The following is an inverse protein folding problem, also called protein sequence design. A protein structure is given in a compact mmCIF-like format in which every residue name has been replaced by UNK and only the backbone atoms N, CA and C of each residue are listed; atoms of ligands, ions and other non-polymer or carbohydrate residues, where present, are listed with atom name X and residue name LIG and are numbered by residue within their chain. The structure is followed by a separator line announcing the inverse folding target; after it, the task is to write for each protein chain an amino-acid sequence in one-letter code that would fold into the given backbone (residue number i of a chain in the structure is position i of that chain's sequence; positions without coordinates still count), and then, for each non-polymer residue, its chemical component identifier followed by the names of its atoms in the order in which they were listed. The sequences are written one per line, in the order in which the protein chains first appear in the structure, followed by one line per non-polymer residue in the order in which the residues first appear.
data_IF_748389384871
#
_entry.id   IF_748389384871
#
_cell.length_a   1.000
_cell.length_b   1.000
_cell.length_c   1.000
_cell.angle_alpha   90.00
_cell.angle_beta   90.00
_cell.angle_gamma   90.00
#
_symmetry.space_group_name_H-M   'P 1'
#
loop_
_entity.id
_entity.type
_entity.pdbx_description
1 polymer ?
#
# COMPACT_ATOMS: atom_id res chain seq x y z
N UNK A 1 16.73 25.55 12.49
CA UNK A 1 15.22 24.92 13.36
C UNK A 1 14.84 23.97 12.44
N UNK A 2 14.35 22.80 12.74
CA UNK A 2 13.58 22.11 12.28
C UNK A 2 12.36 22.38 12.40
N UNK A 3 11.46 22.54 11.07
CA UNK A 3 9.99 23.24 11.05
C UNK A 3 9.07 21.48 11.52
N UNK A 4 7.97 21.85 12.52
CA UNK A 4 7.42 20.45 12.59
C UNK A 4 6.17 20.57 11.94
N UNK A 5 5.59 19.04 11.48
CA UNK A 5 4.96 19.13 10.78
C UNK A 5 3.78 19.70 11.61
N UNK A 6 2.56 20.15 10.33
CA UNK A 6 1.57 21.24 11.50
C UNK A 6 0.25 20.67 10.50
N UNK A 7 -0.47 19.72 11.31
CA UNK A 7 -1.87 19.38 11.23
C UNK A 7 -2.70 20.85 11.53
N UNK A 8 -3.83 20.57 10.74
CA UNK A 8 -5.42 21.18 10.88
C UNK A 8 -5.77 20.66 12.57
N UNK A 9 -5.98 21.17 13.36
CA UNK A 9 -6.68 20.76 14.42
C UNK A 9 -7.92 19.82 14.09
N UNK A 10 -8.11 18.87 14.73
CA UNK A 10 -8.58 17.37 14.53
C UNK A 10 -10.51 18.02 14.49
N UNK A 11 -10.93 19.13 15.43
CA UNK A 11 -12.05 19.85 14.94
C UNK A 11 -12.32 20.61 14.07
N UNK A 12 -11.47 21.29 13.21
CA UNK A 12 -11.50 21.51 11.69
C UNK A 12 -11.22 20.63 10.92
N UNK A 13 -10.63 19.76 10.53
CA UNK A 13 -10.48 18.72 9.88
C UNK A 13 -11.47 17.94 9.78
N UNK A 14 -12.53 17.62 10.48
CA UNK A 14 -13.50 16.96 10.84
C UNK A 14 -14.74 17.59 10.26
N UNK A 15 -14.64 19.00 10.91
CA UNK A 15 -15.30 20.11 10.05
C UNK A 15 -15.39 20.17 8.74
N UNK A 16 -14.17 20.32 8.06
CA UNK A 16 -14.26 20.42 6.65
C UNK A 16 -14.65 19.17 6.18
N UNK A 17 -14.11 18.06 6.48
CA UNK A 17 -14.67 17.06 6.23
C UNK A 17 -16.24 16.38 6.05
N UNK A 18 -17.05 17.07 7.12
CA UNK A 18 -18.28 17.37 6.79
C UNK A 18 -18.73 17.96 6.30
N UNK A 19 -18.42 19.52 6.20
CA UNK A 19 -18.82 20.44 5.00
C UNK A 19 -18.81 20.31 3.71
N UNK A 20 -17.82 19.46 3.01
CA UNK A 20 -16.96 18.86 1.34
C UNK A 20 -18.31 17.20 1.83
N UNK A 21 -18.82 16.75 2.68
CA UNK A 21 -19.99 15.73 2.52
C UNK A 21 -21.43 16.14 2.80
N UNK A 22 -21.90 17.24 3.36
CA UNK A 22 -23.12 17.40 3.16
C UNK A 22 -23.18 18.76 2.28
N UNK A 23 -22.43 19.86 1.72
CA UNK A 23 -22.62 20.81 0.52
C UNK A 23 -21.83 20.73 -0.63
N UNK A 24 -21.39 19.20 -1.46
CA UNK A 24 -20.44 18.58 -2.08
C UNK A 24 -20.58 19.40 -3.61
N UNK A 25 -22.02 19.95 -4.19
CA UNK A 25 -22.15 20.44 -5.02
C UNK A 25 -21.09 21.86 -5.07
N UNK A 26 -21.07 22.68 -4.20
CA UNK A 26 -20.26 23.77 -4.14
C UNK A 26 -18.37 24.02 -4.79
N UNK A 27 -18.09 22.36 -4.25
CA UNK A 27 -16.58 22.24 -4.34
C UNK A 27 -16.44 21.11 -5.43
N UNK A 28 -17.42 20.72 -5.91
CA UNK A 28 -16.81 19.70 -7.16
C UNK A 28 -15.98 20.14 -7.55
N UNK A 29 -14.90 19.37 -8.31
CA UNK A 29 -13.98 19.62 -9.37
C UNK A 29 -13.22 21.18 -8.50
N UNK A 30 -13.20 21.23 -7.71
CA UNK A 30 -12.73 22.59 -6.94
C UNK A 30 -11.64 22.01 -6.35
N UNK A 31 -10.60 23.23 -5.88
CA UNK A 31 -8.84 22.79 -5.46
C UNK A 31 -9.05 22.01 -3.86
N UNK A 32 -7.99 21.16 -4.04
CA UNK A 32 -7.85 19.96 -2.80
C UNK A 32 -7.91 21.20 -1.80
N UNK A 33 -8.49 20.77 -0.45
CA UNK A 33 -7.79 21.49 0.84
C UNK A 33 -7.32 20.88 1.92
N UNK A 34 -6.05 21.27 1.89
CA UNK A 34 -5.13 20.83 3.08
C UNK A 34 -5.44 20.87 4.39
N UNK A 35 -5.22 19.71 5.03
CA UNK A 35 -5.50 19.40 6.37
C UNK A 35 -4.51 19.10 7.25
N UNK A 36 -3.23 18.56 6.22
CA UNK A 36 -1.81 17.99 7.00
C UNK A 36 -0.93 18.83 6.03
N UNK A 37 0.23 19.36 6.64
CA UNK A 37 1.40 19.83 6.32
C UNK A 37 2.45 19.09 6.57
N UNK A 38 3.13 18.31 6.02
CA UNK A 38 4.66 17.62 6.13
C UNK A 38 5.80 18.72 6.05
N UNK A 39 6.56 18.80 7.06
CA UNK A 39 8.09 19.23 6.32
C UNK A 39 8.54 18.23 4.88
N UNK A 40 9.44 18.66 4.65
CA UNK A 40 10.17 17.49 3.71
C UNK A 40 10.57 16.35 4.25
N UNK A 41 11.51 17.02 5.17
CA UNK A 41 12.19 15.65 6.07
C UNK A 41 11.62 14.86 7.25
N UNK A 42 10.34 15.17 6.89
CA UNK A 42 9.21 14.43 7.50
C UNK A 42 9.38 12.66 7.47
N UNK A 43 9.73 12.07 8.42
CA UNK A 43 9.77 10.44 8.49
C UNK A 43 8.55 9.90 8.12
N UNK A 44 8.61 8.55 7.68
CA UNK A 44 7.06 7.82 7.30
C UNK A 44 6.39 7.68 8.52
N UNK A 45 7.02 7.46 10.13
CA UNK A 45 5.87 7.84 10.99
C UNK A 45 5.67 9.13 11.64
N UNK A 46 6.63 10.18 11.04
CA UNK A 46 6.04 12.04 11.56
C UNK A 46 4.46 11.72 10.72
N UNK A 47 4.62 11.44 9.69
CA UNK A 47 3.91 11.69 8.76
C UNK A 47 2.04 10.79 9.02
N UNK A 48 2.46 9.54 9.41
CA UNK A 48 1.72 8.65 10.11
C UNK A 48 0.56 9.01 10.95
N UNK A 49 1.76 9.73 12.26
CA UNK A 49 1.51 10.42 13.41
C UNK A 49 0.29 11.37 13.03
N UNK A 50 0.63 12.40 12.38
CA UNK A 50 0.08 13.34 12.11
C UNK A 50 -1.21 13.42 11.25
N UNK A 51 -1.10 12.29 10.37
CA UNK A 51 -2.60 11.63 9.63
C UNK A 51 -3.27 10.98 10.48
N UNK A 52 -3.10 10.25 11.71
CA UNK A 52 -3.21 9.33 12.72
C UNK A 52 -4.62 10.60 13.67
N UNK A 53 -4.08 11.84 14.14
CA UNK A 53 -4.52 13.21 14.51
C UNK A 53 -6.06 13.35 13.73
N UNK A 54 -6.03 13.39 12.33
CA UNK A 54 -6.78 13.91 11.46
C UNK A 54 -8.02 12.62 11.22
N UNK A 55 -7.35 11.59 10.82
CA UNK A 55 -8.10 10.31 10.06
C UNK A 55 -9.50 9.96 10.64
N UNK A 56 -8.91 9.85 12.29
CA UNK A 56 -10.47 9.26 13.33
C UNK A 56 -11.22 10.47 13.56
N UNK A 57 -10.96 11.41 13.79
CA UNK A 57 -12.32 12.38 13.50
C UNK A 57 -12.90 12.71 12.48
N UNK A 58 -12.06 12.23 11.27
CA UNK A 58 -13.06 12.63 9.71
C UNK A 58 -13.84 11.70 9.93
N UNK A 59 -13.17 10.55 9.92
CA UNK A 59 -14.22 9.43 9.93
C UNK A 59 -15.29 9.24 10.67
N UNK A 60 -15.21 9.86 12.00
CA UNK A 60 -15.69 9.83 13.48
C UNK A 60 -17.26 10.91 12.87
N UNK A 61 -16.76 11.82 11.56
CA UNK A 61 -17.95 12.93 11.60
C UNK A 61 -18.87 12.76 10.16
N UNK A 62 -17.93 12.03 9.39
CA UNK A 62 -18.91 11.61 8.26
C UNK A 62 -19.19 9.93 7.66
N UNK A 63 -18.42 8.98 8.64
CA UNK A 63 -18.65 7.62 8.90
C UNK A 63 -17.77 6.99 8.07
N UNK A 64 -17.37 5.86 8.18
CA UNK A 64 -16.68 4.44 7.81
C UNK A 64 -16.90 4.84 6.29
N UNK A 65 -15.67 4.51 5.52
CA UNK A 65 -15.03 5.03 4.57
C UNK A 65 -15.78 3.59 3.11
N UNK A 66 -16.14 4.14 2.39
CA UNK A 66 -16.04 2.72 1.44
C UNK A 66 -14.79 2.53 0.80
N UNK A 67 -13.82 2.67 0.73
CA UNK A 67 -12.79 2.18 0.21
C UNK A 67 -11.41 2.71 1.20
N UNK A 68 -10.51 1.91 1.78
CA UNK A 68 -9.13 2.07 2.25
C UNK A 68 -8.17 2.04 1.08
N UNK A 69 -7.42 2.87 1.37
CA UNK A 69 -6.39 3.04 0.16
C UNK A 69 -5.05 3.62 0.40
N UNK A 70 -3.86 3.70 -0.35
CA UNK A 70 -2.51 4.45 -0.27
C UNK A 70 -2.10 4.00 -1.84
N UNK A 71 -1.85 5.27 -1.72
CA UNK A 71 -0.37 5.84 -2.57
C UNK A 71 1.06 5.59 -2.62
N UNK A 72 1.94 5.13 -3.35
CA UNK A 72 3.54 5.22 -2.69
C UNK A 72 3.89 6.75 -1.27
N UNK A 73 2.80 7.81 -1.70
CA UNK A 73 3.25 8.90 -0.86
C UNK A 73 2.34 9.33 0.10
N UNK A 74 0.95 8.32 0.14
CA UNK A 74 0.18 9.17 1.18
C UNK A 74 -1.43 8.33 0.94
N UNK A 75 -2.22 8.65 1.85
CA UNK A 75 -3.57 7.59 2.00
C UNK A 75 -3.99 8.35 0.82
N UNK A 76 -5.21 7.17 0.08
CA UNK A 76 -6.32 7.52 -0.67
C UNK A 76 -7.10 6.55 -0.58
N UNK A 77 -8.09 7.38 0.74
CA UNK A 77 -9.12 6.97 1.29
C UNK A 77 -11.16 7.68 0.27
N UNK A 78 -11.54 7.03 0.21
CA UNK A 78 -13.02 7.42 -0.31
C UNK A 78 -14.22 7.12 0.43
N UNK A 79 -15.18 8.01 0.67
CA UNK A 79 -16.73 8.23 0.94
C UNK A 79 -17.29 8.25 -0.58
N UNK A 80 -17.99 7.62 -0.86
CA UNK A 80 -18.22 7.15 -2.49
C UNK A 80 -19.61 7.20 -2.32
N UNK A 81 -20.72 7.80 -3.03
CA UNK A 81 -22.61 7.34 -3.33
C UNK A 81 -22.29 7.68 -4.85
N UNK A 82 -23.35 7.37 -5.74
CA UNK A 82 -23.74 7.19 -6.85
C UNK A 82 -23.04 8.98 -7.85
N UNK A 83 -23.73 10.18 -6.73
CA UNK A 83 -23.29 11.11 -7.20
C UNK A 83 -22.07 12.27 -6.73
N UNK A 84 -21.22 11.89 -5.91
CA UNK A 84 -20.10 12.09 -5.33
C UNK A 84 -19.05 11.31 -4.75
N UNK A 85 -17.43 11.21 -4.96
CA UNK A 85 -16.75 10.84 -3.90
C UNK A 85 -15.89 12.00 -3.12
N UNK A 86 -16.01 12.13 -1.87
CA UNK A 86 -14.82 12.64 -1.09
C UNK A 86 -13.72 12.04 -0.91
N UNK A 87 -12.79 12.41 -1.20
CA UNK A 87 -11.42 11.74 -1.33
C UNK A 87 -10.83 12.57 -0.19
N UNK A 88 -9.77 11.65 0.60
CA UNK A 88 -8.74 12.04 1.33
C UNK A 88 -7.73 11.06 0.59
N UNK A 89 -6.89 12.38 -0.28
CA UNK A 89 -5.95 11.85 -0.35
C UNK A 89 -4.15 12.62 0.16
N UNK A 90 -3.41 11.82 0.29
CA UNK A 90 -1.86 12.53 0.42
C UNK A 90 -0.71 12.04 -0.52
N UNK A 91 0.07 13.74 -0.10
CA UNK A 91 1.80 13.17 -0.87
C UNK A 91 2.70 13.13 -0.17
N UNK A 92 3.87 13.36 -0.15
CA UNK A 92 5.56 13.79 0.63
C UNK A 92 4.87 14.85 1.98
N UNK A 93 4.51 15.32 1.26
CA UNK A 93 4.06 16.88 2.07
C UNK A 93 2.58 17.20 2.74
N UNK A 94 2.09 16.66 2.03
CA UNK A 94 0.85 17.26 2.39
C UNK A 94 -0.39 15.62 2.26
N UNK A 95 -1.11 16.08 3.37
CA UNK A 95 -3.08 15.30 3.33
C UNK A 95 -3.79 16.38 2.67
N UNK A 96 -4.66 16.07 1.91
CA UNK A 96 -6.01 16.97 1.67
C UNK A 96 -7.42 16.02 1.63
N UNK A 97 -8.20 16.50 1.33
CA UNK A 97 -10.03 16.58 1.20
C UNK A 97 -10.44 17.49 -0.13
N UNK A 98 -10.77 16.52 -1.25
CA UNK A 98 -10.98 16.83 -2.66
C UNK A 98 -13.19 16.52 -2.64
N UNK A 99 -13.65 16.93 -3.48
CA UNK A 99 -14.50 16.25 -3.82
C UNK A 99 -14.99 16.05 -5.63
N UNK A 100 -15.24 14.96 -5.79
CA UNK A 100 -14.86 14.44 -6.95
C UNK A 100 -16.36 13.85 -7.76
N UNK A 101 -16.63 14.16 -8.86
CA UNK A 101 -17.52 13.13 -9.45
C UNK A 101 -16.51 11.77 -9.69
N UNK A 102 -17.68 10.59 -9.08
CA UNK A 102 -16.74 9.21 -9.37
C UNK A 102 -16.81 8.62 -10.88
N UNK A 103 -17.20 9.17 -11.54
CA UNK A 103 -17.20 8.44 -13.25
C UNK A 103 -15.90 9.26 -13.82
N UNK A 104 -15.92 10.81 -13.18
CA UNK A 104 -14.61 11.52 -13.79
C UNK A 104 -13.11 10.85 -13.39
N UNK A 105 -13.08 11.12 -11.71
CA UNK A 105 -12.18 10.69 -10.95
C UNK A 105 -12.00 8.92 -11.43
N UNK A 106 -12.64 7.86 -11.70
CA UNK A 106 -12.41 6.75 -11.78
C UNK A 106 -11.71 6.58 -12.69
N UNK A 107 -12.14 7.19 -13.83
CA UNK A 107 -12.16 6.92 -15.15
C UNK A 107 -10.79 7.44 -15.49
N UNK A 108 -10.38 8.66 -15.05
CA UNK A 108 -9.17 9.24 -14.68
C UNK A 108 -7.90 8.19 -14.77
N UNK A 109 -8.21 7.64 -12.91
CA UNK A 109 -7.29 6.50 -12.60
C UNK A 109 -7.17 5.33 -13.55
N UNK A 110 -8.28 4.78 -14.25
CA UNK A 110 -8.03 3.51 -14.86
C UNK A 110 -7.39 3.91 -16.08
N UNK A 111 -6.99 5.26 -16.50
CA UNK A 111 -6.18 5.53 -17.86
C UNK A 111 -4.55 6.18 -17.44
N UNK A 112 -4.91 6.01 -15.99
CA UNK A 112 -3.17 6.12 -15.47
C UNK A 112 -2.94 4.49 -15.51
N UNK A 113 -3.76 3.34 -14.80
CA UNK A 113 -3.09 2.09 -15.08
C UNK A 113 -3.21 1.55 -16.50
N UNK A 114 -3.97 1.50 -17.47
CA UNK A 114 -4.12 1.39 -18.86
C UNK A 114 -2.84 1.58 -19.43
N UNK A 115 -2.61 3.25 -19.41
CA UNK A 115 -2.17 4.07 -20.51
C UNK A 115 -0.62 5.19 -19.97
N UNK A 116 -0.28 5.04 -18.40
CA UNK A 116 0.52 5.44 -17.71
C UNK A 116 1.94 4.20 -18.31
N UNK A 117 2.89 4.05 -17.76
CA UNK A 117 4.09 3.16 -17.37
C UNK A 117 5.26 4.08 -18.29
N UNK A 118 6.35 3.38 -17.63
CA UNK A 118 7.66 3.46 -18.71
C UNK A 118 7.15 3.27 -20.72
N UNK A 119 7.60 3.85 -21.27
CA UNK A 119 7.06 3.70 -23.16
C UNK A 119 8.33 2.97 -23.35
N UNK A 120 9.48 2.44 -22.70
CA UNK A 120 10.12 2.12 -23.50
C UNK A 120 11.76 1.94 -22.30
N UNK A 121 12.40 0.65 -22.33
CA UNK A 121 13.33 -0.17 -21.00
C UNK A 121 14.27 1.36 -20.04
N UNK A 122 14.61 2.47 -21.39
CA UNK A 122 15.54 3.44 -20.82
C UNK A 122 14.71 4.62 -20.00
N UNK A 123 13.28 4.35 -19.88
CA UNK A 123 12.48 5.60 -19.59
C UNK A 123 12.27 4.62 -17.47
N UNK A 124 12.47 5.52 -16.75
CA UNK A 124 12.20 5.06 -14.95
C UNK A 124 11.14 4.70 -15.27
N UNK A 125 10.66 3.80 -14.38
CA UNK A 125 9.58 3.28 -13.96
C UNK A 125 8.34 4.05 -13.09
N UNK A 126 7.28 4.11 -13.12
CA UNK A 126 6.34 5.10 -12.48
C UNK A 126 5.45 4.68 -11.43
N UNK A 127 5.60 3.54 -11.01
CA UNK A 127 4.85 2.99 -10.16
C UNK A 127 4.71 3.51 -8.86
N UNK A 128 5.56 5.06 -8.53
CA UNK A 128 5.34 6.28 -7.60
C UNK A 128 4.08 7.24 -8.05
N UNK A 129 3.61 7.33 -9.15
CA UNK A 129 2.83 8.30 -9.45
C UNK A 129 1.64 7.13 -9.72
N UNK A 130 1.30 6.17 -9.42
CA UNK A 130 -0.07 5.17 -9.48
C UNK A 130 -1.07 6.28 -8.54
N UNK A 131 -1.86 6.33 -9.15
CA UNK A 131 -2.98 6.99 -7.76
C UNK A 131 -3.26 6.49 -6.49
N UNK A 132 -2.86 4.92 -6.56
CA UNK A 132 -3.15 4.47 -5.60
C UNK A 132 -1.88 2.33 -6.37
N UNK A 133 -1.27 2.12 -4.93
CA UNK A 133 -1.02 0.71 -4.96
C UNK A 133 -1.53 -0.19 -4.27
N UNK A 134 -2.58 -0.10 -3.05
CA UNK A 134 -3.30 -0.77 -2.52
C UNK A 134 -4.81 -0.29 -2.33
N UNK A 135 -5.56 -1.11 -2.02
CA UNK A 135 -7.15 -0.77 -2.13
C UNK A 135 -8.02 -1.91 -1.52
N UNK A 136 -8.90 -1.63 -0.04
CA UNK A 136 -9.46 -2.35 0.86
C UNK A 136 -11.21 -1.97 0.57
N UNK A 137 -11.58 -3.04 -0.02
CA UNK A 137 -12.94 -2.76 0.59
C UNK A 137 -13.52 -3.69 1.22
N UNK A 138 -14.06 -2.82 2.39
CA UNK A 138 -15.33 -3.97 3.66
C UNK A 138 -16.45 -4.05 3.04
N UNK A 139 -17.27 -3.69 2.42
CA UNK A 139 -18.40 -3.16 2.28
C UNK A 139 -19.12 -2.24 3.26
N UNK A 140 -18.24 -1.07 2.82
CA UNK A 140 -19.05 0.09 3.97
C UNK A 140 -19.85 0.44 3.08
N UNK A 141 -20.43 1.71 3.92
CA UNK A 141 -21.99 2.40 4.17
C UNK A 141 -22.10 3.17 2.31
N UNK A 142 -21.00 3.03 1.38
CA UNK A 142 -21.71 3.54 0.43
C UNK A 142 -21.32 2.67 -0.39
N UNK A 143 -21.35 3.27 -2.07
CA UNK A 143 -21.71 2.21 -3.13
C UNK A 143 -19.94 1.37 -3.83
N UNK A 144 -20.02 0.48 -4.21
CA UNK A 144 -18.75 -0.24 -4.38
C UNK A 144 -18.37 0.59 -5.94
N UNK A 145 -16.55 0.98 -5.72
CA UNK A 145 -16.34 1.74 -6.83
C UNK A 145 -17.20 0.38 -8.46
N UNK A 146 -17.49 1.63 -9.22
CA UNK A 146 -18.15 0.78 -10.63
C UNK A 146 -16.96 -0.89 -11.21
N UNK A 147 -15.71 -0.67 -10.95
CA UNK A 147 -14.96 -1.31 -11.86
C UNK A 147 -14.18 -1.83 -10.45
N UNK A 148 -13.22 -2.73 -10.70
CA UNK A 148 -11.79 -3.16 -9.73
C UNK A 148 -10.80 -2.29 -10.47
N UNK A 149 -9.99 -1.85 -9.41
CA UNK A 149 -9.02 -1.30 -10.57
C UNK A 149 -7.90 -2.34 -10.82
N UNK A 150 -7.50 -1.58 -12.02
CA UNK A 150 -6.28 -2.72 -13.17
C UNK A 150 -5.32 -2.38 -12.64
N UNK A 151 -4.24 -3.38 -12.90
CA UNK A 151 -2.80 -3.63 -12.31
C UNK A 151 -1.85 -3.30 -13.15
N UNK A 152 -0.75 -2.69 -12.73
CA UNK A 152 0.78 -2.39 -13.28
C UNK A 152 1.19 -3.29 -13.27
N UNK A 153 1.89 -4.30 -14.18
CA UNK A 153 3.04 -4.89 -14.35
C UNK A 153 4.49 -4.59 -14.53
N UNK A 154 5.16 -5.00 -13.74
CA UNK A 154 6.57 -4.52 -13.83
C UNK A 154 7.23 -5.60 -14.78
N UNK A 155 8.02 -4.79 -15.71
CA UNK A 155 9.04 -5.43 -17.00
C UNK A 155 9.70 -6.31 -16.47
N UNK A 156 10.59 -5.90 -15.16
CA UNK A 156 12.18 -6.56 -15.02
C UNK A 156 11.71 -7.03 -13.55
N UNK A 157 13.20 -7.14 -13.06
CA UNK A 157 13.15 -7.32 -11.53
C UNK A 157 13.48 -6.09 -10.68
N UNK A 158 14.13 -5.05 -11.32
CA UNK A 158 14.30 -3.95 -10.43
C UNK A 158 13.14 -2.86 -10.53
N UNK A 159 12.20 -3.12 -11.62
CA UNK A 159 10.77 -2.39 -11.16
C UNK A 159 10.69 -2.95 -10.22
N UNK A 160 9.98 -4.18 -10.07
CA UNK A 160 9.65 -5.51 -9.67
C UNK A 160 9.88 -5.01 -7.85
N UNK A 161 11.28 -4.72 -7.69
CA UNK A 161 11.83 -4.78 -6.37
C UNK A 161 11.19 -3.55 -5.77
N UNK A 162 10.91 -2.40 -6.92
CA UNK A 162 10.61 -1.00 -6.45
C UNK A 162 9.27 -0.72 -5.83
N UNK A 163 8.47 -1.12 -7.13
CA UNK A 163 6.97 -1.87 -6.49
C UNK A 163 6.44 -2.14 -5.40
N UNK A 164 7.02 -3.82 -5.29
CA UNK A 164 6.82 -4.00 -4.35
C UNK A 164 7.60 -3.02 -2.59
N UNK A 165 8.75 -2.22 -2.87
CA UNK A 165 9.16 -1.28 -1.93
C UNK A 165 7.74 -0.32 -1.73
N UNK A 166 7.68 0.35 -2.75
CA UNK A 166 6.69 1.08 -2.79
C UNK A 166 5.49 0.88 -2.11
N UNK A 167 4.76 -0.48 -2.56
CA UNK A 167 3.79 -0.78 -1.54
C UNK A 167 3.27 -0.90 -0.30
N UNK A 168 5.30 -1.51 0.16
CA UNK A 168 5.49 -1.92 1.83
C UNK A 168 5.52 -0.86 2.33
N UNK A 169 6.34 0.11 1.86
CA UNK A 169 6.11 1.69 2.57
C UNK A 169 4.74 2.18 2.75
N UNK A 170 4.04 2.07 1.50
CA UNK A 170 2.24 2.18 1.97
C UNK A 170 1.82 1.98 3.12
N UNK A 171 1.80 0.68 2.84
CA UNK A 171 1.06 -0.24 3.82
C UNK A 171 2.19 0.28 5.37
N UNK A 172 3.62 0.22 5.86
CA UNK A 172 3.60 0.61 6.66
C UNK A 172 3.12 1.47 7.46
N UNK A 173 3.31 2.82 6.62
CA UNK A 173 2.56 4.05 6.73
C UNK A 173 1.13 4.29 7.08
N UNK A 174 0.54 3.68 6.09
CA UNK A 174 -0.82 4.15 6.02
C UNK A 174 -1.76 3.58 6.63
N UNK A 175 -1.53 1.95 6.29
CA UNK A 175 -2.38 0.65 6.64
C UNK A 175 -2.76 1.03 8.30
N UNK A 176 -2.02 1.11 9.41
CA UNK A 176 -1.74 0.89 10.47
C UNK A 176 -2.96 2.03 11.29
N UNK A 177 -3.07 3.25 10.59
CA UNK A 177 -3.83 4.19 10.82
C UNK A 177 -5.43 4.23 10.57
N UNK A 178 -5.71 3.28 8.70
CA UNK A 178 -7.10 3.34 8.46
C UNK A 178 -7.56 2.20 8.68
N UNK A 179 -6.95 0.83 9.31
CA UNK A 179 -7.37 -0.23 10.18
C UNK A 179 -6.63 -0.99 10.79
N UNK A 180 -6.80 0.15 12.45
CA UNK A 180 -5.71 -0.06 13.19
C UNK A 180 -6.24 -1.86 14.09
N UNK A 181 -5.12 -2.00 14.17
CA UNK A 181 -4.74 -3.96 14.71
C UNK A 181 -5.09 -4.83 13.81
N UNK A 182 -5.46 -4.72 12.46
CA UNK A 182 -5.73 -5.25 11.93
C UNK A 182 -4.21 -5.56 10.82
N UNK A 183 -3.60 -7.29 10.26
CA UNK A 183 -2.69 -7.87 9.85
C UNK A 183 -3.27 -7.44 8.12
N UNK A 184 -2.03 -7.82 7.75
CA UNK A 184 -2.19 -7.37 6.05
C UNK A 184 -1.60 -8.69 5.36
N UNK A 185 -1.47 -9.21 3.96
CA UNK A 185 -0.43 -9.71 3.68
C UNK A 185 -1.40 -10.49 2.08
N UNK A 186 -0.14 -11.33 1.32
CA UNK A 186 -0.42 -11.64 0.17
C UNK A 186 0.73 -13.23 0.09
N UNK A 187 0.29 -13.92 -0.95
CA UNK A 187 1.77 -15.23 -1.18
C UNK A 187 1.70 -14.91 -2.47
N UNK A 188 3.04 -14.79 -2.86
CA UNK A 188 3.65 -15.15 -3.85
C UNK A 188 4.23 -16.23 -4.32
N UNK A 189 3.74 -16.55 -5.83
CA UNK A 189 3.76 -18.12 -5.95
C UNK A 189 4.53 -17.54 -7.33
N UNK A 190 5.49 -18.72 -7.78
CA UNK A 190 6.18 -18.76 -9.13
C UNK A 190 5.66 -19.82 -10.03
N UNK A 191 5.37 -19.71 -11.17
CA UNK A 191 4.98 -20.61 -11.85
C UNK A 191 5.92 -21.89 -12.35
N UNK A 192 7.23 -21.49 -12.20
CA UNK A 192 8.27 -22.54 -12.04
C UNK A 192 9.00 -23.45 -10.99
N UNK A 193 7.89 -22.79 -10.10
CA UNK A 193 8.71 -23.37 -8.18
C UNK A 193 7.16 -23.44 -8.07
N UNK A 194 6.23 -24.34 -8.13
CA UNK A 194 4.48 -24.24 -7.48
C UNK A 194 5.04 -25.32 -6.56
N UNK A 195 4.40 -24.52 -5.33
CA UNK A 195 4.34 -25.53 -3.89
C UNK A 195 4.85 -24.47 -2.76
N UNK A 196 6.37 -23.69 -2.82
CA UNK A 196 7.45 -23.01 -2.17
C UNK A 196 6.91 -21.41 -2.39
N UNK A 197 5.81 -21.34 -1.61
CA UNK A 197 4.88 -19.64 -1.43
C UNK A 197 5.95 -19.10 -0.54
N UNK A 198 6.12 -17.69 -1.57
CA UNK A 198 6.54 -16.64 -0.17
C UNK A 198 5.64 -15.65 0.11
N UNK A 199 5.89 -15.69 1.41
CA UNK A 199 4.31 -14.78 1.80
C UNK A 199 5.29 -13.49 2.57
N UNK A 200 4.28 -12.29 1.94
CA UNK A 200 4.62 -10.93 2.31
C UNK A 200 3.30 -10.53 3.45
N UNK A 201 3.78 -10.11 4.47
CA UNK A 201 3.05 -9.57 5.62
C UNK A 201 3.64 -8.38 6.45
N UNK A 202 2.21 -7.44 6.64
CA UNK A 202 2.54 -6.49 7.58
C UNK A 202 1.96 -6.80 8.77
N UNK A 203 2.44 -6.58 10.18
CA UNK A 203 1.40 -7.06 11.41
C UNK A 203 1.89 -5.83 12.70
N UNK A 204 0.28 -5.29 12.78
CA UNK A 204 0.35 -4.18 13.52
C UNK A 204 1.92 -4.88 15.00
N UNK A 205 2.61 -3.47 15.49
CA UNK A 205 3.44 -3.40 16.37
C UNK A 205 4.80 -4.39 15.76
N UNK A 206 4.54 -5.79 15.34
CA UNK A 206 5.77 -5.77 14.77
C UNK A 206 6.61 -5.25 13.37
N UNK A 207 5.86 -4.78 12.18
CA UNK A 207 6.16 -4.31 11.15
C UNK A 207 5.77 -5.27 10.23
N UNK A 208 7.25 -5.13 9.12
CA UNK A 208 6.98 -5.84 7.82
C UNK A 208 6.76 -7.28 7.87
N UNK A 209 7.11 -8.42 7.19
CA UNK A 209 7.41 -10.01 7.60
C UNK A 209 7.42 -10.42 5.93
N UNK A 210 9.17 -11.28 5.78
CA UNK A 210 8.93 -12.00 4.82
C UNK A 210 8.94 -13.33 5.24
N UNK A 211 8.16 -14.47 4.88
CA UNK A 211 8.28 -15.85 5.17
C UNK A 211 8.45 -16.96 3.56
N UNK A 212 9.01 -17.76 4.00
CA UNK A 212 8.96 -18.81 2.59
C UNK A 212 8.98 -20.00 3.44
N UNK A 213 8.33 -20.97 2.62
CA UNK A 213 7.97 -22.88 2.86
C UNK A 213 9.52 -22.89 2.24
N UNK A 214 9.92 -23.99 3.18
CA UNK A 214 11.22 -24.74 3.19
C UNK A 214 11.12 -25.94 3.04
N UNK A 215 9.98 -26.96 3.63
CA UNK A 215 9.54 -27.84 4.49
C UNK A 215 10.24 -29.13 3.33
N UNK A 216 10.26 -28.80 2.24
CA UNK A 216 10.79 -30.15 1.72
C UNK A 216 12.35 -29.75 1.14
N UNK A 217 13.24 -28.76 1.87
CA UNK A 217 14.83 -28.77 1.97
C UNK A 217 15.15 -30.02 2.64
N UNK A 218 16.19 -30.47 2.18
CA UNK A 218 17.30 -31.17 3.71
C UNK A 218 17.88 -30.66 4.52
N UNK A 219 17.48 -30.47 5.50
CA UNK A 219 18.03 -29.74 6.48
C UNK A 219 18.91 -29.82 7.21
N UNK A 220 20.20 -29.06 6.75
CA UNK A 220 21.78 -29.50 7.51
C UNK A 220 22.01 -27.95 7.86
N UNK A 221 23.09 -28.38 8.57
CA UNK A 221 23.95 -26.98 8.86
C UNK A 221 24.36 -26.07 8.52
N UNK A 222 24.56 -26.43 6.74
CA UNK A 222 25.09 -25.74 5.55
C UNK A 222 23.92 -24.61 5.03
N UNK A 223 22.96 -25.49 5.11
CA UNK A 223 21.60 -25.05 4.48
C UNK A 223 21.17 -23.83 5.54
N UNK A 224 21.43 -23.96 7.06
CA UNK A 224 21.06 -22.88 8.12
C UNK A 224 22.32 -21.78 8.09
N UNK A 225 23.54 -22.47 7.91
CA UNK A 225 24.52 -21.20 7.68
C UNK A 225 23.55 -20.25 6.22
N UNK A 226 23.68 -20.93 5.04
CA UNK A 226 23.40 -20.36 3.48
C UNK A 226 22.18 -19.20 3.74
N UNK A 227 20.98 -19.63 4.75
CA UNK A 227 19.67 -18.77 4.65
C UNK A 227 19.68 -18.43 5.64
N UNK A 228 20.70 -17.74 6.72
CA UNK A 228 20.93 -16.78 7.34
C UNK A 228 22.02 -15.46 6.28
N UNK A 229 22.65 -16.23 6.02
CA UNK A 229 23.72 -15.15 4.62
C UNK A 229 22.82 -14.74 3.74
N UNK A 230 21.56 -15.13 3.69
CA UNK A 230 20.52 -14.75 2.43
C UNK A 230 19.76 -13.94 3.12
N UNK A 231 19.62 -13.61 4.46
CA UNK A 231 19.30 -12.41 5.11
C UNK A 231 17.83 -13.14 5.85
N UNK A 232 17.65 -14.40 6.13
CA UNK A 232 16.71 -14.81 6.55
C UNK A 232 17.19 -15.76 8.12
N UNK A 233 16.31 -15.01 9.20
CA UNK A 233 17.02 -14.73 10.45
C UNK A 233 15.94 -15.58 11.06
N UNK A 234 14.70 -16.15 11.22
CA UNK A 234 14.08 -17.16 11.87
C UNK A 234 13.85 -18.17 10.94
N UNK A 235 13.57 -19.55 11.94
CA UNK A 235 13.24 -20.72 11.50
C UNK A 235 12.03 -21.26 12.03
N UNK A 236 10.94 -21.49 11.63
CA UNK A 236 10.10 -22.51 12.83
C UNK A 236 9.61 -23.38 12.15
N UNK A 237 8.97 -24.44 12.44
CA UNK A 237 8.19 -25.56 11.27
C UNK A 237 8.52 -25.35 9.72
N UNK A 238 9.45 -25.56 9.41
CA UNK A 238 10.08 -25.13 7.70
C UNK A 238 9.77 -24.23 7.40
N UNK A 239 9.65 -23.01 7.69
CA UNK A 239 9.30 -21.69 7.56
C UNK A 239 10.34 -21.15 7.65
N UNK A 240 10.76 -20.60 6.95
CA UNK A 240 12.23 -19.14 7.07
C UNK A 240 11.61 -18.12 6.90
N UNK A 241 12.12 -16.86 7.92
CA UNK A 241 11.38 -15.85 7.85
C UNK A 241 12.16 -14.70 8.76
N UNK A 242 12.07 -13.88 7.98
CA UNK A 242 12.23 -12.20 8.53
C UNK A 242 11.63 -11.00 8.61
N UNK A 243 11.69 -10.49 9.94
CA UNK A 243 10.79 -9.58 9.75
C UNK A 243 11.63 -7.85 10.36
N UNK A 244 10.82 -7.02 9.84
CA UNK A 244 11.46 -5.72 9.39
C UNK A 244 11.00 -4.57 10.24
N UNK A 245 11.43 -4.23 11.40
CA UNK A 245 10.71 -3.70 12.49
C UNK A 245 9.92 -2.39 11.73
N UNK A 246 8.98 -1.80 12.06
CA UNK A 246 8.08 -0.78 11.59
C UNK A 246 8.47 0.73 11.69
N UNK A 247 9.26 0.73 12.88
CA UNK A 247 9.93 2.34 13.21
C UNK A 247 11.24 2.22 12.23
N UNK A 248 11.88 1.47 11.21
CA UNK A 248 12.72 1.24 10.70
C UNK A 248 12.26 2.03 9.13
N UNK A 249 13.07 3.09 9.05
CA UNK A 249 13.00 3.97 7.63
C UNK A 249 12.88 2.52 6.24
N UNK A 250 14.27 2.04 6.59
CA UNK A 250 14.57 0.87 5.38
C UNK A 250 14.03 -0.09 5.33
N UNK A 251 13.25 -0.54 6.36
CA UNK A 251 12.82 -1.88 6.47
C UNK A 251 11.75 -2.06 5.15
N UNK A 252 11.01 -1.54 4.59
CA UNK A 252 10.27 -1.94 3.27
C UNK A 252 11.22 -2.12 1.87
N UNK A 253 12.46 -1.41 1.63
CA UNK A 253 13.41 -1.54 0.79
C UNK A 253 14.07 -3.05 1.02
N UNK A 254 14.83 -3.02 2.32
CA UNK A 254 14.89 -4.30 2.93
C UNK A 254 14.12 -5.70 2.78
N UNK A 255 13.04 -5.55 3.15
CA UNK A 255 11.82 -6.39 2.88
C UNK A 255 11.58 -6.95 1.79
N UNK A 256 11.25 -5.73 0.66
CA UNK A 256 11.38 -6.04 -1.17
C UNK A 256 12.64 -6.60 -1.75
N UNK A 257 13.93 -6.04 -1.20
CA UNK A 257 15.02 -6.96 -2.19
C UNK A 257 14.95 -8.21 -1.37
N UNK A 258 15.17 -8.67 -0.25
CA UNK A 258 14.73 -10.21 0.23
C UNK A 258 13.88 -10.97 -0.44
N UNK A 259 12.52 -11.01 -0.48
CA UNK A 259 11.70 -10.91 -1.45
C UNK A 259 11.99 -11.73 -2.82
N UNK A 260 12.43 -10.45 -3.57
CA UNK A 260 12.88 -10.13 -5.08
C UNK A 260 14.10 -11.25 -4.97
N UNK A 261 14.81 -11.18 -4.36
CA UNK A 261 16.59 -11.78 -3.76
C UNK A 261 15.84 -13.63 -3.99
N UNK A 262 14.92 -13.87 -3.18
CA UNK A 262 14.57 -14.89 -3.03
C UNK A 262 13.97 -15.61 -4.31
N UNK A 263 13.34 -15.09 -4.97
CA UNK A 263 12.21 -15.40 -6.20
C UNK A 263 13.39 -15.68 -7.38
N UNK A 264 13.99 -14.84 -7.35
CA UNK A 264 15.42 -14.99 -8.30
C UNK A 264 16.30 -16.24 -8.10
N UNK A 265 16.63 -16.52 -6.95
CA UNK A 265 17.60 -17.77 -6.65
C UNK A 265 16.73 -19.00 -6.76
N UNK A 266 15.31 -19.03 -6.88
CA UNK A 266 14.45 -20.00 -7.29
C UNK A 266 14.09 -20.46 -8.52
N UNK A 267 14.90 -19.32 -9.51
CA UNK A 267 14.91 -19.66 -10.96
C UNK A 267 13.82 -18.96 -11.76
N UNK A 268 12.71 -18.19 -10.96
CA UNK A 268 11.79 -16.93 -11.67
C UNK A 268 12.80 -16.44 -13.01
N UNK A 269 12.09 -16.32 -14.19
CA UNK A 269 13.27 -15.41 -15.17
C UNK A 269 12.68 -14.09 -14.96
N UNK A 270 11.28 -13.95 -14.74
CA UNK A 270 10.75 -12.28 -14.68
C UNK A 270 9.52 -12.56 -13.76
N UNK A 271 9.33 -10.90 -13.57
CA UNK A 271 8.04 -10.73 -13.01
C UNK A 271 6.56 -11.62 -13.58
N UNK A 272 6.55 -11.74 -14.89
CA UNK A 272 5.67 -12.31 -15.59
C UNK A 272 5.32 -14.11 -15.13
N UNK A 273 6.31 -14.62 -14.80
CA UNK A 273 6.05 -15.54 -14.34
C UNK A 273 5.53 -15.73 -12.51
N UNK A 274 5.25 -14.50 -12.29
CA UNK A 274 4.83 -14.82 -10.46
C UNK A 274 3.46 -14.31 -10.61
N UNK A 275 3.16 -14.60 -9.75
CA UNK A 275 1.13 -14.41 -9.14
C UNK A 275 0.76 -14.51 -7.51
N UNK A 276 0.67 -13.09 -7.13
CA UNK A 276 0.07 -12.36 -5.84
C UNK A 276 -1.16 -13.60 -5.93
N UNK A 277 -1.62 -14.00 -4.49
CA UNK A 277 -2.59 -15.31 -4.33
C UNK A 277 -3.12 -14.24 -2.53
N UNK A 278 -3.93 -14.93 -2.66
CA UNK A 278 -4.41 -14.85 -1.02
C UNK A 278 -4.24 -13.48 -0.15
N UNK A 279 -4.44 -12.62 -1.21
CA UNK A 279 -4.00 -11.16 -0.49
C UNK A 279 -5.58 -10.87 0.41
N UNK A 280 -5.30 -10.18 1.49
CA UNK A 280 -6.48 -10.20 2.71
C UNK A 280 -5.73 -9.64 3.50
N UNK A 281 -6.88 -8.68 4.34
CA UNK A 281 -6.49 -7.78 5.75
C UNK A 281 -7.32 -8.73 6.33
N UNK A 282 -6.90 -9.24 7.51
CA UNK A 282 -7.52 -9.93 8.88
C UNK A 282 -8.70 -10.86 8.28
N UNK A 283 -8.39 -11.42 6.78
CA UNK A 283 -9.92 -12.04 6.49
C UNK A 283 -10.95 -11.43 5.89
N UNK A 284 -11.06 -10.41 6.03
CA UNK A 284 -12.13 -9.21 5.95
C UNK A 284 -12.05 -8.26 4.95
N UNK A 285 -13.22 -8.28 3.60
CA UNK A 285 -13.01 -7.37 2.72
C UNK A 285 -12.75 -7.51 1.44
N UNK A 286 -12.35 -7.64 0.39
CA UNK A 286 -11.28 -7.23 -0.42
C UNK A 286 -10.32 -6.48 -0.88
N UNK A 287 -9.12 -7.18 -0.36
CA UNK A 287 -8.23 -6.36 -0.65
C UNK A 287 -6.68 -6.28 -2.11
N UNK A 288 -7.00 -5.36 -3.21
CA UNK A 288 -6.44 -5.29 -4.27
C UNK A 288 -5.02 -4.29 -4.39
N UNK A 289 -4.07 -5.27 -4.84
CA UNK A 289 -2.72 -4.44 -5.35
C UNK A 289 -2.21 -3.85 -6.52
N UNK A 290 -3.02 -3.27 -6.84
CA UNK A 290 -2.49 -2.45 -8.44
C UNK A 290 -1.44 -2.48 -8.39
N UNK A 291 -0.81 -1.41 -7.58
CA UNK A 291 0.85 -1.05 -7.49
C UNK A 291 1.97 -2.22 -7.42
N UNK A 292 1.09 -4.04 -7.38
CA UNK A 292 2.33 -5.06 -6.75
C UNK A 292 3.32 -5.18 -8.12
N UNK A 293 2.93 -5.01 -9.08
CA UNK A 293 3.88 -4.91 -10.21
C UNK A 293 3.69 -6.50 -10.89
N UNK A 294 2.92 -7.35 -9.99
CA UNK A 294 2.95 -8.92 -10.78
C UNK A 294 1.30 -9.62 -11.08
N UNK A 295 0.93 -9.89 -11.51
CA UNK A 295 -0.52 -10.93 -11.46
C UNK A 295 -1.03 -11.09 -10.33
N UNK A 296 -2.62 -10.30 -9.77
CA UNK A 296 -3.46 -11.06 -8.81
C UNK A 296 -4.56 -11.68 -9.18
#
# INVERSE_FOLDING_TARGET
MAVATTAASAITAADIARHLHRSPGDHLGGPPVAIVHHPPEATRMERREAFREVYGPIVAAIGEPTLYGGSAWGPSVRWRDADRLVLLSGDRFHVTLSVHRPEELERGEHRCFTWGGAWSADEPHDFDLLPYSWQLYRGGPGESPWRRPDHRLASDWEQLESALELLLAAWAEQLPVQVPGDWAGFTVVADRDPGRDLVVSYSPGEGLGVAIDDRDAEQCPERDWLMRECGWHGHDRGWWHSAFPEAAENSPTAAARLAVAELRSRGAVGPQELSAREAGVDGRGELWLPGLGIRT
#
